data_IF_150367955528
#
_entry.id   IF_150367955528
#
_cell.length_a   1.000
_cell.length_b   1.000
_cell.length_c   1.000
_cell.angle_alpha   90.00
_cell.angle_beta   90.00
_cell.angle_gamma   90.00
#
_symmetry.space_group_name_H-M   'P 1'
#
loop_
_entity.id
_entity.type
_entity.pdbx_description
1 polymer ?
#
# COMPACT_ATOMS: atom_id res chain seq x y z
N UNK A 1 38.71 16.56 -13.31
CA UNK A 1 37.46 15.23 -12.91
C UNK A 1 36.58 15.88 -12.17
N UNK A 2 35.34 15.64 -12.89
CA UNK A 2 33.90 15.94 -12.63
C UNK A 2 33.18 15.17 -11.72
N UNK A 3 33.23 15.20 -10.15
CA UNK A 3 32.64 14.35 -9.17
C UNK A 3 31.16 14.03 -9.70
N UNK A 4 30.64 13.06 -10.33
CA UNK A 4 29.54 12.72 -10.87
C UNK A 4 29.50 12.40 -8.87
N UNK A 5 28.33 13.18 -8.02
CA UNK A 5 27.63 12.59 -7.23
C UNK A 5 26.43 11.92 -7.48
N UNK A 6 26.66 10.98 -8.01
CA UNK A 6 25.09 9.71 -7.65
C UNK A 6 24.18 10.32 -6.45
N UNK A 7 23.58 11.16 -6.55
CA UNK A 7 22.67 11.10 -4.92
C UNK A 7 21.68 9.91 -5.56
N UNK A 8 21.93 9.02 -4.53
CA UNK A 8 21.36 7.90 -4.23
C UNK A 8 19.70 8.47 -3.91
N UNK A 9 18.60 8.49 -4.69
CA UNK A 9 17.27 8.58 -4.38
C UNK A 9 16.86 7.47 -3.38
N UNK A 10 17.05 8.20 -1.97
CA UNK A 10 16.46 7.64 -0.69
C UNK A 10 14.93 7.29 -1.20
N UNK A 11 14.36 6.33 -0.62
CA UNK A 11 12.69 5.90 -1.43
C UNK A 11 12.15 6.08 0.14
N UNK A 12 11.68 7.64 0.20
CA UNK A 12 11.01 8.40 1.58
C UNK A 12 9.44 7.86 1.17
N UNK A 13 8.78 7.29 2.52
CA UNK A 13 7.42 7.17 3.10
C UNK A 13 6.63 8.50 3.04
N UNK A 14 5.62 8.91 2.50
CA UNK A 14 4.84 9.84 2.92
C UNK A 14 5.04 10.05 4.59
N UNK A 15 4.61 11.45 4.83
CA UNK A 15 4.58 11.74 6.63
C UNK A 15 2.89 11.58 6.50
N UNK A 16 2.82 11.31 8.48
CA UNK A 16 1.60 11.21 8.98
C UNK A 16 0.68 12.38 8.35
N UNK A 17 1.23 13.34 8.57
CA UNK A 17 -0.33 14.30 8.45
C UNK A 17 -0.50 14.46 6.87
N UNK A 18 0.15 13.99 5.77
CA UNK A 18 -0.60 13.78 4.18
C UNK A 18 -1.08 12.33 4.42
N UNK A 19 -0.63 11.35 5.08
CA UNK A 19 -1.17 10.12 5.37
C UNK A 19 -3.09 10.32 5.80
N UNK A 20 -2.86 11.07 7.00
CA UNK A 20 -4.42 11.30 7.54
C UNK A 20 -5.24 12.43 6.38
N UNK A 21 -5.06 12.98 5.73
CA UNK A 21 -5.23 13.74 4.83
C UNK A 21 -5.61 12.65 3.28
N UNK A 22 -4.95 11.67 3.39
CA UNK A 22 -5.26 10.57 2.12
C UNK A 22 -6.38 9.97 2.43
N UNK A 23 -6.43 9.41 3.89
CA UNK A 23 -7.78 8.89 4.63
C UNK A 23 -8.74 9.60 4.33
N UNK A 24 -8.54 10.64 5.31
CA UNK A 24 -9.95 11.55 4.67
C UNK A 24 -10.41 11.83 2.95
N UNK A 25 -9.57 11.45 2.21
CA UNK A 25 -10.31 12.01 0.95
C UNK A 25 -10.58 10.77 0.80
N UNK A 26 -10.20 9.34 1.23
CA UNK A 26 -10.59 8.23 0.63
C UNK A 26 -12.22 7.81 1.46
N UNK A 27 -12.32 8.34 2.47
CA UNK A 27 -13.61 8.13 3.15
C UNK A 27 -14.95 9.09 2.55
N UNK A 28 -14.15 10.08 2.02
CA UNK A 28 -15.69 10.87 1.04
C UNK A 28 -15.50 10.50 -0.23
N UNK A 29 -15.18 9.31 -0.88
CA UNK A 29 -15.13 8.68 -2.12
C UNK A 29 -16.92 7.82 -2.13
N UNK A 30 -17.52 8.45 -2.96
CA UNK A 30 -18.42 7.82 -2.82
C UNK A 30 -18.45 6.05 -3.26
N UNK A 31 -19.18 5.62 -2.53
CA UNK A 31 -19.54 4.35 -2.78
C UNK A 31 -19.98 3.80 -3.96
N UNK A 32 -21.23 4.67 -4.64
CA UNK A 32 -22.02 4.34 -5.74
C UNK A 32 -21.06 4.09 -6.62
N UNK A 33 -20.08 4.73 -6.75
CA UNK A 33 -19.22 5.34 -8.09
C UNK A 33 -17.88 4.06 -7.77
N UNK A 34 -18.17 2.87 -8.55
CA UNK A 34 -17.10 1.85 -8.75
C UNK A 34 -15.93 1.85 -8.57
N UNK A 35 -15.64 2.76 -9.41
CA UNK A 35 -13.78 3.38 -10.08
C UNK A 35 -13.41 4.16 -9.18
N UNK A 36 -14.34 5.29 -8.20
CA UNK A 36 -13.83 5.56 -7.69
C UNK A 36 -13.79 4.93 -5.81
N UNK A 37 -14.66 4.37 -5.76
CA UNK A 37 -14.26 3.18 -4.57
C UNK A 37 -13.13 2.34 -4.64
N UNK A 38 -13.45 1.64 -5.75
CA UNK A 38 -12.06 0.84 -6.02
C UNK A 38 -11.03 1.66 -5.78
N UNK A 39 -10.45 2.59 -6.05
CA UNK A 39 -9.51 3.69 -5.59
C UNK A 39 -8.97 3.64 -4.17
N UNK A 40 -10.30 3.90 -3.56
CA UNK A 40 -10.22 3.86 -1.68
C UNK A 40 -9.67 2.47 -1.50
N UNK A 41 -9.83 1.42 -2.07
CA UNK A 41 -9.79 -0.09 -1.45
C UNK A 41 -8.41 -0.22 -2.02
N UNK A 42 -7.96 0.43 -2.98
CA UNK A 42 -6.64 -0.09 -3.77
C UNK A 42 -5.67 0.87 -2.96
N UNK A 43 -5.77 1.94 -2.74
CA UNK A 43 -5.19 3.40 -1.75
C UNK A 43 -5.03 2.62 -0.56
N UNK A 44 -5.44 2.22 0.06
CA UNK A 44 -5.92 1.56 1.87
C UNK A 44 -5.24 -0.01 1.58
N UNK A 45 -5.32 -0.59 0.63
CA UNK A 45 -4.50 -1.92 0.38
C UNK A 45 -2.94 -1.56 0.50
N UNK A 46 -2.45 -0.41 -0.55
CA UNK A 46 -0.95 0.51 -0.33
C UNK A 46 -0.94 0.60 1.07
N UNK A 47 -1.49 1.57 1.96
CA UNK A 47 -1.39 2.00 2.78
C UNK A 47 -0.89 1.36 4.12
N UNK A 48 -1.85 0.38 3.89
CA UNK A 48 -1.80 -0.64 4.95
C UNK A 48 -0.89 -1.78 4.97
N UNK A 49 -0.65 -2.41 3.98
CA UNK A 49 0.72 -3.86 4.05
C UNK A 49 1.18 -3.83 2.66
N UNK A 50 1.39 -2.68 2.25
CA UNK A 50 2.60 -1.93 1.53
C UNK A 50 2.92 -2.74 0.43
N UNK A 51 1.92 -3.32 -0.53
CA UNK A 51 1.62 -3.85 -1.79
C UNK A 51 2.30 -3.34 -2.81
N UNK A 52 3.34 -3.80 -3.53
CA UNK A 52 3.28 -3.22 -5.09
C UNK A 52 2.39 -2.88 -5.89
N UNK A 53 2.07 -1.74 -6.22
CA UNK A 53 0.75 -1.80 -7.19
C UNK A 53 0.80 -3.03 -8.41
N UNK A 54 1.70 -3.17 -8.57
CA UNK A 54 1.51 -4.14 -9.80
C UNK A 54 0.50 -5.86 -9.65
N UNK A 55 1.25 -6.16 -8.15
CA UNK A 55 0.21 -6.70 -7.57
C UNK A 55 -0.99 -6.75 -7.64
N UNK A 56 -1.39 -4.99 -7.19
CA UNK A 56 -2.82 -5.36 -7.16
C UNK A 56 -3.70 -5.01 -7.80
N UNK A 57 -2.57 -4.22 -9.54
CA UNK A 57 -3.38 -4.03 -10.29
C UNK A 57 -3.64 -5.46 -11.36
N UNK A 58 -2.87 -6.77 -10.53
CA UNK A 58 -3.04 -8.06 -11.77
C UNK A 58 -4.06 -8.80 -10.51
N UNK A 59 -4.50 -8.37 -9.72
CA UNK A 59 -5.50 -8.79 -8.73
C UNK A 59 -6.61 -9.52 -9.73
N UNK A 60 -6.85 -10.76 -9.92
CA UNK A 60 -8.23 -11.23 -10.23
C UNK A 60 -9.29 -11.19 -9.57
N UNK A 61 -10.64 -11.21 -10.48
CA UNK A 61 -11.62 -11.33 -9.26
C UNK A 61 -11.44 -12.76 -8.28
N UNK A 62 -11.57 -13.61 -8.37
CA UNK A 62 -11.22 -15.18 -7.68
C UNK A 62 -10.16 -15.54 -6.65
N UNK A 63 -9.52 -14.04 -7.14
CA UNK A 63 -8.05 -13.91 -5.99
C UNK A 63 -8.90 -13.46 -4.58
N UNK A 64 -10.12 -12.62 -4.25
CA UNK A 64 -10.91 -12.17 -3.43
C UNK A 64 -12.03 -12.89 -3.43
N UNK A 65 -12.07 -13.74 -2.13
CA UNK A 65 -12.88 -14.32 -1.34
C UNK A 65 -13.70 -12.98 -0.25
N UNK A 66 -14.80 -12.42 -0.55
CA UNK A 66 -15.13 -10.85 -0.39
C UNK A 66 -16.16 -11.77 1.10
N UNK A 67 -16.48 -13.32 1.17
CA UNK A 67 -17.37 -13.75 2.23
C UNK A 67 -16.27 -13.98 3.49
N UNK A 68 -15.55 -14.86 3.34
CA UNK A 68 -13.89 -14.48 4.06
C UNK A 68 -13.09 -13.68 4.81
N UNK A 69 -12.93 -12.64 3.90
CA UNK A 69 -12.62 -11.21 3.75
C UNK A 69 -10.94 -12.07 3.20
N UNK A 70 -10.54 -12.89 2.53
CA UNK A 70 -8.97 -13.28 2.31
C UNK A 70 -8.90 -12.62 0.58
N UNK A 71 -7.83 -12.01 0.76
CA UNK A 71 -7.28 -12.08 -0.63
C UNK A 71 -5.96 -12.54 -1.23
N UNK A 72 -5.80 -13.44 -2.25
CA UNK A 72 -4.80 -14.34 -2.71
C UNK A 72 -3.86 -13.10 -3.59
N UNK A 73 -3.08 -13.19 -2.98
CA UNK A 73 -1.83 -12.21 -3.79
C UNK A 73 -0.79 -13.04 -4.16
N UNK A 74 -0.30 -12.80 -5.45
CA UNK A 74 0.62 -14.13 -6.27
C UNK A 74 1.74 -13.10 -6.40
N UNK A 75 3.00 -13.47 -5.78
CA UNK A 75 4.15 -12.70 -6.27
C UNK A 75 5.05 -13.73 -6.59
N UNK A 76 5.71 -13.31 -8.09
CA UNK A 76 6.90 -14.26 -8.70
C UNK A 76 5.48 -15.97 -8.55
N UNK A 77 6.73 -16.64 -7.73
CA UNK A 77 6.55 -18.04 -7.38
C UNK A 77 5.62 -18.07 -5.61
N UNK A 78 5.34 -17.12 -5.44
CA UNK A 78 4.81 -16.91 -4.18
C UNK A 78 3.50 -16.81 -3.91
N UNK A 79 2.24 -18.04 -3.11
CA UNK A 79 1.20 -17.11 -3.12
C UNK A 79 1.11 -17.08 -1.58
N UNK A 80 0.44 -15.70 -1.30
CA UNK A 80 0.12 -15.66 -0.04
C UNK A 80 -1.55 -14.91 -0.26
N UNK A 81 -2.12 -16.58 0.96
CA UNK A 81 -3.13 -15.66 1.30
C UNK A 81 -3.51 -14.50 2.51
N UNK A 82 -4.52 -13.28 2.18
CA UNK A 82 -4.07 -12.01 3.21
C UNK A 82 -5.29 -12.32 3.79
N UNK A 83 -5.72 -12.44 5.23
CA UNK A 83 -6.71 -12.16 5.86
C UNK A 83 -7.33 -10.69 5.95
N UNK A 84 -7.83 -10.16 5.37
CA UNK A 84 -8.20 -8.51 5.62
C UNK A 84 -9.12 -8.18 6.70
N UNK A 85 -8.76 -7.16 7.73
CA UNK A 85 -10.32 -6.68 8.49
C UNK A 85 -11.09 -6.72 8.17
N UNK A 86 -12.26 -6.96 9.21
CA UNK A 86 -13.66 -6.43 9.03
C UNK A 86 -13.90 -5.15 8.58
N UNK A 87 -13.70 -4.06 8.19
CA UNK A 87 -13.33 -2.88 7.64
C UNK A 87 -13.39 -2.91 5.71
N UNK A 88 -12.47 -3.21 5.55
CA UNK A 88 -11.75 -4.24 4.76
C UNK A 88 -12.85 -5.03 4.18
N UNK A 89 -12.89 -5.95 4.36
CA UNK A 89 -13.67 -7.18 3.91
C UNK A 89 -15.14 -6.25 3.36
N UNK A 90 -15.81 -5.69 4.44
CA UNK A 90 -17.17 -4.90 4.33
C UNK A 90 -17.03 -3.94 3.15
N UNK A 91 -15.80 -3.05 3.05
CA UNK A 91 -15.01 -2.26 1.74
C UNK A 91 -15.66 -3.10 0.06
N UNK A 92 -14.60 -4.52 0.39
CA UNK A 92 -14.01 -5.09 -0.51
C UNK A 92 -15.74 -5.39 -1.00
N UNK A 93 -16.75 -6.09 0.06
CA UNK A 93 -18.25 -7.30 -0.45
C UNK A 93 -19.17 -5.76 -1.22
N UNK A 94 -18.88 -4.52 -0.71
CA UNK A 94 -19.52 -3.50 -1.25
C UNK A 94 -19.44 -3.41 -2.28
N UNK A 95 -18.21 -2.95 -2.40
CA UNK A 95 -17.17 -3.11 -4.20
C UNK A 95 -18.22 -3.88 -5.10
N UNK A 96 -18.43 -5.30 -4.76
CA UNK A 96 -18.37 -6.21 -5.52
C UNK A 96 -19.81 -6.26 -6.12
N UNK A 97 -20.48 -5.41 -5.42
CA UNK A 97 -21.98 -4.98 -5.18
C UNK A 97 -22.24 -3.88 -6.15
N UNK A 98 -21.46 -3.21 -6.04
CA UNK A 98 -22.35 -2.18 -7.04
C UNK A 98 -20.86 -1.79 -8.51
N UNK A 99 -20.09 -2.53 -8.75
CA UNK A 99 -19.55 -3.29 -9.56
C UNK A 99 -20.46 -3.15 -10.85
N UNK A 100 -20.08 -2.64 -11.71
CA UNK A 100 -21.15 -2.78 -13.41
C UNK A 100 -20.30 -3.89 -14.55
N UNK A 101 -19.55 -4.72 -13.82
CA UNK A 101 -18.73 -5.44 -14.87
C UNK A 101 -18.48 -6.79 -13.91
N UNK A 102 -19.91 -7.40 -13.76
CA UNK A 102 -19.78 -8.74 -13.27
C UNK A 102 -18.48 -9.66 -13.51
N UNK A 103 -18.75 -9.90 -14.72
CA UNK A 103 -17.89 -11.03 -15.41
C UNK A 103 -16.75 -10.61 -15.83
N UNK A 104 -16.14 -9.58 -14.92
CA UNK A 104 -14.77 -9.09 -14.97
C UNK A 104 -13.42 -10.39 -14.74
N UNK A 105 -12.58 -10.47 -15.20
CA UNK A 105 -11.40 -10.96 -14.98
C UNK A 105 -10.52 -10.38 -13.78
N UNK A 106 -10.20 -9.17 -14.32
CA UNK A 106 -9.39 -8.39 -13.48
C UNK A 106 -10.37 -7.71 -12.01
N UNK A 107 -9.70 -8.01 -10.36
CA UNK A 107 -10.60 -6.94 -9.97
C UNK A 107 -10.63 -5.71 -9.70
N UNK A 108 -9.98 -5.05 -9.94
CA UNK A 108 -10.08 -3.36 -10.12
C UNK A 108 -9.84 -3.14 -11.32
N UNK A 109 -11.01 -2.27 -11.89
CA UNK A 109 -11.43 -1.79 -13.52
C UNK A 109 -11.68 -0.27 -13.75
N UNK A 110 -10.91 0.45 -14.56
CA UNK A 110 -11.20 1.65 -15.24
C UNK A 110 -13.11 1.70 -15.04
N UNK A 111 -13.17 2.87 -15.88
CA UNK A 111 -14.56 3.29 -16.29
C UNK A 111 -15.12 2.37 -17.38
N UNK A 112 -13.94 1.98 -18.44
CA UNK A 112 -14.63 1.59 -19.61
C UNK A 112 -14.77 -0.02 -19.68
N UNK A 113 -14.68 -0.90 -18.30
CA UNK A 113 -14.22 -1.88 -18.00
C UNK A 113 -13.17 -2.51 -18.12
N UNK A 114 -12.04 -2.21 -18.55
CA UNK A 114 -10.57 -2.65 -18.62
C UNK A 114 -9.93 -2.47 -17.30
N UNK A 115 -9.09 -3.63 -17.22
CA UNK A 115 -8.00 -3.39 -16.35
C UNK A 115 -7.36 -2.31 -15.86
N UNK A 116 -7.66 -1.81 -14.39
CA UNK A 116 -6.43 -0.40 -13.96
C UNK A 116 -5.40 -0.39 -14.53
N UNK A 117 -5.19 0.85 -14.67
CA UNK A 117 -3.31 1.07 -14.79
C UNK A 117 -2.58 1.72 -13.92
N UNK A 118 -1.03 1.84 -14.18
CA UNK A 118 -0.82 2.38 -12.47
C UNK A 118 -0.99 3.84 -12.83
N UNK A 119 -1.22 4.48 -14.02
CA UNK A 119 -1.47 5.96 -13.90
C UNK A 119 -3.19 6.29 -14.06
N UNK A 120 -3.73 5.66 -13.08
CA UNK A 120 -5.40 5.77 -13.43
C UNK A 120 -5.63 5.52 -11.95
N UNK A 121 -4.82 4.31 -11.37
CA UNK A 121 -5.13 3.44 -9.78
C UNK A 121 -5.52 4.64 -8.78
N UNK A 122 -4.51 6.13 -8.74
CA UNK A 122 -5.03 6.75 -7.83
C UNK A 122 -5.59 8.23 -8.50
N UNK A 123 -5.82 8.11 -9.32
CA UNK A 123 -6.53 9.47 -10.33
C UNK A 123 -7.45 10.52 -9.96
N UNK A 124 -8.24 9.96 -8.71
CA UNK A 124 -8.87 11.31 -8.05
C UNK A 124 -8.37 11.43 -7.07
N UNK A 125 -7.92 10.36 -6.10
CA UNK A 125 -7.16 10.75 -5.19
C UNK A 125 -5.62 11.74 -5.35
N UNK A 126 -5.23 11.82 -6.69
CA UNK A 126 -4.21 12.42 -6.94
C UNK A 126 -4.48 13.97 -6.80
N UNK A 127 -5.62 13.82 -8.25
CA UNK A 127 -6.60 15.01 -8.26
C UNK A 127 -6.65 15.85 -7.21
N UNK A 128 -7.14 15.44 -6.14
CA UNK A 128 -7.79 16.35 -5.09
C UNK A 128 -6.74 16.81 -3.99
N UNK A 129 -5.26 16.34 -4.27
CA UNK A 129 -4.51 16.13 -3.46
C UNK A 129 -2.86 17.21 -4.22
N UNK A 130 -3.58 17.85 -5.48
CA UNK A 130 -2.99 18.98 -6.18
C UNK A 130 -1.94 19.73 -5.40
N UNK A 131 -1.94 20.24 -4.45
CA UNK A 131 -1.05 20.99 -3.70
C UNK A 131 0.12 19.98 -3.06
N UNK A 132 -0.18 18.88 -3.05
CA UNK A 132 1.11 17.89 -2.24
C UNK A 132 2.42 17.35 -2.88
N UNK A 133 3.35 18.04 -3.79
CA UNK A 133 4.08 17.27 -4.62
C UNK A 133 4.47 16.12 -3.88
N UNK A 134 4.53 15.10 -4.95
CA UNK A 134 5.43 13.80 -5.02
C UNK A 134 4.70 13.06 -4.51
N UNK A 135 3.10 12.95 -4.12
CA UNK A 135 2.52 11.64 -3.89
C UNK A 135 1.89 10.35 -5.06
N UNK A 136 2.98 9.68 -4.81
CA UNK A 136 2.43 8.43 -6.16
C UNK A 136 2.30 7.01 -5.15
N UNK A 137 2.23 6.40 -6.31
CA UNK A 137 1.28 4.51 -5.93
C UNK A 137 2.97 3.38 -4.66
N UNK A 138 4.02 4.46 -5.00
CA UNK A 138 5.46 3.78 -4.62
C UNK A 138 5.65 4.41 -3.30
N UNK A 139 5.29 5.75 -2.70
CA UNK A 139 5.19 6.66 -1.57
C UNK A 139 3.89 5.96 -0.86
N UNK A 140 3.17 5.61 -1.05
CA UNK A 140 2.16 4.98 -0.30
C UNK A 140 2.36 3.68 -0.04
N UNK A 141 2.84 2.95 -0.78
CA UNK A 141 3.02 1.31 -0.46
C UNK A 141 4.30 1.50 0.64
N UNK A 142 5.22 2.49 0.44
CA UNK A 142 6.49 2.60 1.55
C UNK A 142 5.98 3.03 2.94
N UNK A 143 4.89 3.66 2.98
CA UNK A 143 4.02 4.50 3.57
C UNK A 143 3.61 2.70 4.91
N UNK A 144 3.41 2.08 4.06
CA UNK A 144 2.53 0.86 4.56
C UNK A 144 3.76 -0.60 4.96
N UNK A 145 4.91 -0.48 3.92
CA UNK A 145 6.32 -1.32 4.84
C UNK A 145 6.86 -0.13 5.92
N UNK A 146 7.11 0.32 5.66
CA UNK A 146 7.04 1.69 7.46
C UNK A 146 6.38 0.81 8.49
N UNK A 147 4.99 0.97 8.27
CA UNK A 147 4.15 0.65 9.41
C UNK A 147 4.58 -1.35 9.78
N UNK A 148 4.83 -2.17 8.67
CA UNK A 148 5.61 -3.81 8.91
C UNK A 148 6.59 -3.40 9.74
N UNK A 149 7.30 -2.62 9.73
CA UNK A 149 8.85 -2.30 10.08
C UNK A 149 8.52 -1.95 11.29
N UNK A 150 7.73 -0.91 11.63
CA UNK A 150 7.53 -0.54 13.37
C UNK A 150 6.32 -2.29 14.00
N UNK A 151 5.67 -3.07 13.47
CA UNK A 151 5.24 -3.58 14.06
C UNK A 151 5.94 -5.28 14.29
N UNK A 152 7.11 -4.98 13.81
CA UNK A 152 8.22 -5.88 14.00
C UNK A 152 8.74 -6.71 13.08
N UNK A 153 8.00 -7.05 11.62
CA UNK A 153 8.38 -7.90 10.52
C UNK A 153 9.96 -7.64 9.88
N UNK A 154 10.60 -8.64 9.76
CA UNK A 154 11.78 -8.60 9.12
C UNK A 154 11.99 -8.52 7.78
N UNK A 155 13.37 -8.12 7.18
CA UNK A 155 13.05 -7.32 5.99
C UNK A 155 13.03 -8.69 4.61
N UNK A 156 12.95 -10.12 5.17
CA UNK A 156 12.60 -11.09 4.65
C UNK A 156 10.79 -11.51 3.92
N UNK A 157 10.05 -11.40 5.41
CA UNK A 157 9.05 -11.42 5.92
C UNK A 157 8.42 -9.93 4.62
N UNK A 158 8.58 -8.76 4.62
CA UNK A 158 8.14 -7.72 4.11
C UNK A 158 8.50 -7.94 2.57
N UNK A 159 10.01 -8.50 2.14
CA UNK A 159 10.14 -8.54 0.99
C UNK A 159 9.17 -9.49 0.41
N UNK A 160 8.89 -10.54 0.92
CA UNK A 160 7.81 -11.69 0.31
C UNK A 160 6.28 -11.49 0.69
N UNK A 161 6.10 -10.80 1.41
CA UNK A 161 4.52 -10.28 1.35
C UNK A 161 4.76 -9.03 0.41
N UNK A 162 5.27 -7.69 -0.20
CA UNK A 162 4.76 -6.52 -0.45
C UNK A 162 5.36 -6.77 -2.20
N UNK A 163 6.36 -7.75 -2.44
CA UNK A 163 7.05 -7.35 -3.55
C UNK A 163 8.38 -6.69 -3.93
N UNK A 164 8.63 -5.93 -2.75
CA UNK A 164 9.78 -4.92 -2.94
C UNK A 164 11.01 -5.55 -2.69
N UNK A 165 12.00 -5.13 -3.21
CA UNK A 165 13.47 -5.33 -3.24
C UNK A 165 14.11 -5.24 -1.70
N UNK A 166 15.20 -5.66 -1.34
CA UNK A 166 15.75 -5.62 -0.21
C UNK A 166 16.09 -3.95 0.04
N UNK A 167 16.61 -3.69 -1.05
CA UNK A 167 17.43 -2.47 -0.94
C UNK A 167 16.11 -0.74 -0.72
N UNK A 168 15.24 -1.44 -1.13
CA UNK A 168 13.95 -0.23 -0.70
C UNK A 168 13.52 -0.20 0.46
N UNK A 169 13.11 -1.22 1.36
CA UNK A 169 12.87 -2.16 2.59
C UNK A 169 14.06 -1.56 3.42
N UNK A 170 15.03 -1.34 3.09
CA UNK A 170 16.58 -0.78 4.13
C UNK A 170 16.33 0.52 3.65
N UNK A 171 16.07 1.16 2.68
CA UNK A 171 16.05 2.78 2.63
C UNK A 171 14.58 3.02 3.81
N UNK A 172 13.94 2.38 3.72
CA UNK A 172 12.76 2.73 4.75
C UNK A 172 13.13 2.92 5.79
N UNK A 173 13.74 1.89 6.18
CA UNK A 173 13.94 1.06 7.46
C UNK A 173 15.19 2.23 8.27
N UNK A 174 16.15 2.58 7.36
CA UNK A 174 17.04 4.17 7.57
C UNK A 174 16.35 5.38 7.92
N UNK A 175 15.48 5.28 7.10
CA UNK A 175 14.20 6.47 6.75
C UNK A 175 13.77 6.66 8.12
N UNK A 176 12.63 5.63 8.93
CA UNK A 176 12.43 5.46 10.34
C UNK A 176 13.48 5.71 11.21
N UNK A 177 14.76 5.16 11.51
CA UNK A 177 15.65 5.36 12.27
C UNK A 177 16.06 7.17 12.76
N UNK A 178 16.48 7.13 11.34
CA UNK A 178 16.58 8.94 11.45
C UNK A 178 15.32 9.45 11.64
N UNK A 179 14.05 9.84 11.98
CA UNK A 179 13.04 9.96 12.23
C UNK A 179 12.76 9.94 14.01
N UNK A 180 13.22 8.64 14.73
CA UNK A 180 13.19 8.36 16.02
C UNK A 180 14.73 9.02 16.45
N UNK A 181 14.68 9.36 18.16
CA UNK A 181 15.70 9.17 18.77
C UNK A 181 16.45 8.10 18.91
N UNK A 182 17.21 7.87 17.98
CA UNK A 182 18.20 6.54 18.44
C UNK A 182 18.38 6.04 19.55
N UNK A 183 18.76 7.03 20.60
CA UNK A 183 19.30 6.26 21.72
C UNK A 183 18.05 6.32 22.70
N UNK A 184 16.87 6.77 22.42
CA UNK A 184 15.71 6.27 23.24
C UNK A 184 15.64 4.89 22.76
N UNK A 185 15.21 4.83 21.45
CA UNK A 185 14.96 3.24 20.96
C UNK A 185 16.01 2.06 21.70
N UNK A 186 16.85 2.36 21.55
CA UNK A 186 18.06 1.17 21.96
C UNK A 186 17.93 1.05 23.24
N UNK A 187 17.75 2.24 24.25
CA UNK A 187 17.42 2.45 25.50
C UNK A 187 16.15 1.56 26.31
N UNK A 188 15.06 1.74 25.42
CA UNK A 188 13.68 1.27 25.61
C UNK A 188 14.15 -0.54 24.91
N UNK A 189 14.64 -0.94 24.32
CA UNK A 189 15.22 -2.36 23.62
C UNK A 189 15.90 -3.30 24.84
N UNK A 190 16.90 -2.11 25.54
CA UNK A 190 18.06 -2.68 26.40
C UNK A 190 17.36 -2.84 28.12
N UNK A 191 15.89 -2.11 27.88
CA UNK A 191 15.17 -2.47 29.38
C UNK A 191 14.33 -3.28 29.33
N UNK A 192 14.07 -3.84 27.92
CA UNK A 192 13.17 -5.76 27.54
C UNK A 192 14.06 -6.63 27.74
N UNK A 193 15.19 -6.11 27.91
CA UNK A 193 16.39 -8.06 28.25
C UNK A 193 16.76 -7.72 29.70
N UNK A 194 15.52 -8.25 30.46
CA UNK A 194 15.74 -9.04 31.72
C UNK A 194 16.58 -9.73 31.79
N UNK A 195 17.88 -9.80 32.75
CA UNK A 195 18.96 -10.02 32.86
C UNK A 195 18.37 -11.24 33.86
#
# INVERSE_FOLDING_TARGET
MSQYKIKARIYCPIDDKIEIEIIKICNNLKKSDFYKFGQKILCNLLLKYGFKLNLLVNLKKDDVNDIDGIITIRNKDNVINLSVDKSMASDIRQYNMVHRYPNREYFFLNTKGNKITSSSALATIQEKLEEVNNINTTTLALKGVSKLIQKGLTLSEIKYLTGFETKKIEDVSMWLMNQEDVESVINNKLNLIDI
#
